data_IF_874834801010
#
_entry.id   IF_874834801010
#
_cell.length_a   1.000
_cell.length_b   1.000
_cell.length_c   1.000
_cell.angle_alpha   90.00
_cell.angle_beta   90.00
_cell.angle_gamma   90.00
#
_symmetry.space_group_name_H-M   'P 1'
#
loop_
_entity.id
_entity.type
_entity.pdbx_description
1 polymer ?
#
# COMPACT_ATOMS: atom_id res chain seq x y z
N UNK A 1 19.45 -23.55 14.14
CA UNK A 1 20.81 -24.44 12.33
C UNK A 1 19.41 -25.09 12.14
N UNK A 2 19.37 -25.34 10.70
CA UNK A 2 18.73 -25.83 10.21
C UNK A 2 19.66 -27.37 10.20
N UNK A 3 18.62 -28.80 10.02
CA UNK A 3 19.29 -30.03 9.42
C UNK A 3 20.02 -30.05 8.95
N UNK A 4 21.31 -31.02 8.25
CA UNK A 4 21.60 -30.79 6.82
C UNK A 4 20.71 -31.74 5.89
N UNK A 5 19.71 -32.54 6.82
CA UNK A 5 18.34 -33.08 6.24
C UNK A 5 17.36 -32.13 5.57
N UNK A 6 17.66 -30.54 6.36
CA UNK A 6 16.39 -29.60 5.22
C UNK A 6 17.46 -28.61 4.49
N UNK A 7 18.55 -28.95 4.55
CA UNK A 7 19.16 -28.24 3.05
C UNK A 7 19.25 -28.45 1.80
N UNK A 8 18.32 -27.47 1.29
CA UNK A 8 17.72 -27.72 -0.72
C UNK A 8 19.19 -28.16 -1.70
N UNK A 9 20.37 -27.51 -0.69
CA UNK A 9 21.96 -27.85 -1.84
C UNK A 9 22.04 -29.06 -1.64
N UNK A 10 21.51 -30.43 -0.91
CA UNK A 10 21.90 -31.70 -0.62
C UNK A 10 21.25 -32.34 -1.64
N UNK A 11 20.16 -32.40 -2.47
CA UNK A 11 19.55 -33.00 -3.45
C UNK A 11 20.33 -32.15 -4.83
N UNK A 12 20.42 -31.34 -5.04
CA UNK A 12 21.21 -30.57 -6.30
C UNK A 12 21.89 -31.54 -7.10
N UNK A 13 22.44 -32.21 -6.76
CA UNK A 13 23.53 -33.75 -8.10
C UNK A 13 22.47 -34.36 -8.50
N UNK A 14 21.51 -34.91 -7.13
CA UNK A 14 20.82 -35.81 -7.86
C UNK A 14 19.81 -35.44 -8.58
N UNK A 15 19.09 -33.99 -8.50
CA UNK A 15 18.41 -33.51 -9.10
C UNK A 15 18.67 -32.98 -10.98
N UNK A 16 20.02 -32.58 -10.85
CA UNK A 16 20.85 -32.38 -11.68
C UNK A 16 21.01 -33.69 -12.40
N UNK A 17 21.66 -34.71 -12.19
CA UNK A 17 20.95 -36.14 -12.91
C UNK A 17 20.28 -36.94 -13.40
N UNK A 18 19.26 -36.37 -12.64
CA UNK A 18 18.29 -37.01 -13.25
C UNK A 18 17.05 -35.87 -14.24
N UNK A 19 17.66 -34.91 -14.54
CA UNK A 19 17.50 -34.16 -15.12
C UNK A 19 18.14 -34.06 -16.64
N UNK A 20 19.13 -34.37 -16.78
CA UNK A 20 20.60 -35.17 -17.66
C UNK A 20 19.84 -36.14 -18.19
N UNK A 21 19.74 -36.74 -17.31
CA UNK A 21 18.56 -38.60 -17.86
C UNK A 21 17.73 -37.73 -19.01
N UNK A 22 16.62 -36.82 -18.99
CA UNK A 22 15.83 -36.57 -19.79
C UNK A 22 16.20 -35.84 -21.09
N UNK A 23 17.18 -35.98 -20.92
CA UNK A 23 18.21 -34.95 -22.31
C UNK A 23 18.66 -35.98 -22.73
N UNK A 24 18.96 -37.25 -22.57
CA UNK A 24 20.19 -38.37 -23.34
C UNK A 24 19.35 -38.48 -24.32
N UNK A 25 18.33 -38.62 -24.88
CA UNK A 25 17.97 -39.15 -26.21
C UNK A 25 17.35 -38.01 -27.14
N UNK A 26 17.80 -37.45 -28.22
CA UNK A 26 17.44 -36.41 -28.86
C UNK A 26 15.92 -36.59 -29.27
N UNK A 27 15.13 -35.46 -29.88
CA UNK A 27 13.97 -35.50 -30.25
C UNK A 27 13.89 -36.12 -31.42
N UNK A 28 12.74 -36.78 -31.92
CA UNK A 28 12.34 -37.14 -32.67
C UNK A 28 12.72 -36.90 -34.31
N UNK A 29 12.95 -35.22 -34.07
CA UNK A 29 13.17 -34.56 -35.54
C UNK A 29 14.41 -34.37 -35.69
N UNK A 30 15.38 -34.44 -34.30
CA UNK A 30 16.71 -34.22 -34.74
C UNK A 30 17.55 -35.82 -35.13
N UNK A 31 17.07 -36.86 -35.02
CA UNK A 31 17.32 -37.95 -34.94
C UNK A 31 17.70 -38.43 -36.54
N UNK A 32 18.54 -38.86 -36.89
CA UNK A 32 18.67 -39.50 -38.99
C UNK A 32 17.81 -40.62 -39.12
N UNK A 33 17.12 -40.28 -40.44
CA UNK A 33 15.99 -41.21 -40.89
C UNK A 33 16.09 -43.09 -40.09
N UNK A 34 17.14 -43.34 -40.68
CA UNK A 34 18.15 -44.48 -40.34
C UNK A 34 17.92 -45.08 -38.55
N UNK A 35 17.84 -44.38 -38.01
CA UNK A 35 17.98 -44.42 -36.57
C UNK A 35 16.26 -44.26 -35.88
N UNK A 36 15.93 -43.62 -36.33
CA UNK A 36 14.45 -43.84 -36.06
C UNK A 36 13.60 -44.92 -36.56
N UNK A 37 14.20 -46.09 -37.82
CA UNK A 37 13.61 -47.11 -38.22
C UNK A 37 13.89 -48.36 -37.16
N UNK A 38 13.96 -48.39 -35.75
CA UNK A 38 14.01 -49.33 -35.11
C UNK A 38 15.36 -49.30 -34.04
N UNK A 39 15.61 -48.44 -33.43
CA UNK A 39 17.25 -48.27 -32.78
C UNK A 39 16.53 -47.53 -31.57
N UNK A 40 15.83 -46.35 -32.07
CA UNK A 40 15.34 -45.19 -31.49
C UNK A 40 14.82 -45.31 -30.02
N UNK A 41 15.40 -45.51 -28.95
CA UNK A 41 14.39 -45.80 -27.62
C UNK A 41 13.51 -44.68 -27.10
N UNK A 42 13.97 -43.49 -27.57
CA UNK A 42 13.73 -41.94 -26.65
C UNK A 42 12.19 -42.15 -27.16
N UNK A 43 11.46 -42.38 -28.00
CA UNK A 43 9.92 -42.37 -27.47
C UNK A 43 9.33 -43.14 -25.85
N UNK A 44 9.85 -44.26 -26.61
CA UNK A 44 9.66 -45.28 -24.45
C UNK A 44 10.11 -44.23 -23.62
N UNK A 45 11.58 -44.03 -23.61
CA UNK A 45 12.39 -44.21 -22.31
C UNK A 45 11.82 -42.60 -22.27
N UNK A 46 11.53 -41.80 -22.24
CA UNK A 46 11.26 -40.05 -22.59
C UNK A 46 10.34 -39.78 -21.57
N UNK A 47 9.27 -40.16 -21.52
CA UNK A 47 8.09 -40.51 -20.66
C UNK A 47 8.34 -40.73 -19.23
N UNK A 48 9.36 -42.13 -19.31
CA UNK A 48 9.37 -42.42 -18.17
C UNK A 48 10.37 -42.00 -17.33
N UNK A 49 11.32 -40.86 -17.83
CA UNK A 49 12.49 -40.06 -16.88
C UNK A 49 12.17 -38.67 -16.64
N UNK A 50 11.17 -38.70 -17.34
CA UNK A 50 10.75 -37.37 -17.09
C UNK A 50 9.37 -37.66 -15.69
N UNK A 51 8.59 -38.48 -16.22
CA UNK A 51 7.90 -38.83 -15.13
C UNK A 51 9.32 -38.91 -13.17
N UNK A 52 9.87 -39.18 -13.77
CA UNK A 52 10.88 -40.02 -12.68
C UNK A 52 11.39 -38.58 -11.94
N UNK A 53 12.11 -37.53 -12.58
CA UNK A 53 12.57 -36.34 -12.63
C UNK A 53 11.30 -35.33 -11.82
N UNK A 54 9.93 -35.45 -12.49
CA UNK A 54 8.95 -34.74 -11.87
C UNK A 54 8.41 -35.13 -10.60
N UNK A 55 8.49 -36.61 -10.36
CA UNK A 55 8.29 -37.17 -8.90
C UNK A 55 9.24 -36.66 -8.18
N UNK A 56 10.50 -37.06 -8.60
CA UNK A 56 11.40 -36.39 -7.85
C UNK A 56 11.39 -34.79 -6.81
N UNK A 57 11.39 -33.99 -7.94
CA UNK A 57 11.20 -32.75 -8.00
C UNK A 57 9.92 -32.13 -6.74
N UNK A 58 8.66 -33.41 -6.63
CA UNK A 58 7.83 -32.90 -5.68
C UNK A 58 8.10 -33.89 -4.62
N UNK A 59 8.72 -34.70 -4.93
CA UNK A 59 8.99 -35.76 -3.26
C UNK A 59 10.84 -35.37 -2.50
N UNK A 60 11.14 -34.38 -2.96
CA UNK A 60 12.35 -33.88 -2.17
C UNK A 60 12.38 -31.86 -2.79
N UNK A 61 12.20 -31.73 -3.63
CA UNK A 61 12.62 -30.04 -3.67
C UNK A 61 11.46 -29.32 -2.73
N UNK A 62 9.88 -30.06 -3.59
CA UNK A 62 8.78 -29.14 -3.02
C UNK A 62 8.40 -29.04 -1.59
N UNK A 63 8.68 -29.71 -0.52
CA UNK A 63 8.79 -30.15 0.91
C UNK A 63 10.13 -29.44 1.36
N UNK A 64 11.15 -29.15 0.72
CA UNK A 64 12.39 -28.44 1.54
C UNK A 64 11.65 -26.96 1.02
N UNK A 65 11.03 -27.03 -0.14
CA UNK A 65 10.97 -24.87 -0.42
C UNK A 65 9.73 -24.73 0.90
N UNK A 66 8.88 -25.84 0.86
CA UNK A 66 7.99 -25.91 2.02
C UNK A 66 8.16 -24.88 3.22
N UNK A 67 8.63 -26.43 3.60
CA UNK A 67 9.97 -25.90 4.83
C UNK A 67 10.37 -24.44 5.13
N UNK A 68 11.46 -24.06 4.31
CA UNK A 68 12.11 -23.12 4.17
C UNK A 68 11.14 -21.60 4.21
N UNK A 69 9.93 -21.83 3.40
CA UNK A 69 8.76 -20.64 3.71
C UNK A 69 8.06 -20.51 4.73
N UNK A 70 7.57 -22.19 5.72
CA UNK A 70 7.01 -22.09 6.87
C UNK A 70 8.05 -21.28 7.77
N UNK A 71 9.74 -21.87 7.90
CA UNK A 71 10.26 -21.17 8.72
C UNK A 71 10.38 -19.72 8.40
N UNK A 72 10.36 -19.17 7.24
CA UNK A 72 10.16 -17.58 6.72
C UNK A 72 9.13 -16.99 7.46
N UNK A 73 7.60 -18.00 7.71
CA UNK A 73 6.65 -17.27 7.89
C UNK A 73 7.09 -16.62 9.81
N UNK A 74 7.36 -18.26 10.21
CA UNK A 74 7.76 -17.98 11.89
C UNK A 74 8.39 -16.82 11.89
N UNK A 75 9.52 -17.03 11.18
CA UNK A 75 10.71 -15.92 11.62
C UNK A 75 10.11 -14.40 11.42
N UNK A 76 9.26 -13.79 10.51
CA UNK A 76 8.22 -12.59 10.44
C UNK A 76 7.14 -12.31 11.23
N UNK A 77 6.95 -13.15 12.67
CA UNK A 77 5.70 -13.12 12.60
C UNK A 77 5.26 -11.59 13.49
N UNK A 78 6.71 -10.86 13.92
CA UNK A 78 6.34 -9.68 14.56
C UNK A 78 6.90 -8.30 13.29
N UNK A 79 6.74 -9.01 12.04
CA UNK A 79 6.75 -8.21 10.83
C UNK A 79 6.12 -8.15 9.92
N UNK A 80 5.00 -7.54 9.60
CA UNK A 80 3.85 -7.64 8.94
C UNK A 80 4.38 -7.29 7.25
N UNK A 81 4.72 -6.75 6.91
CA UNK A 81 5.22 -6.56 5.96
C UNK A 81 5.78 -7.79 4.97
N UNK A 82 6.82 -7.98 5.66
CA UNK A 82 7.83 -9.58 5.90
C UNK A 82 6.78 -10.65 5.44
N UNK A 83 6.28 -10.98 6.52
CA UNK A 83 4.83 -11.72 7.17
C UNK A 83 4.09 -12.00 5.76
N UNK A 84 3.39 -10.93 5.17
CA UNK A 84 2.34 -10.89 4.25
C UNK A 84 3.23 -12.10 2.98
N UNK A 85 4.18 -11.44 2.57
CA UNK A 85 5.29 -11.84 1.49
C UNK A 85 5.18 -13.48 1.74
N UNK A 86 5.92 -13.70 2.39
CA UNK A 86 6.11 -15.07 3.27
C UNK A 86 4.52 -16.26 3.35
N UNK A 87 3.70 -15.53 3.73
CA UNK A 87 2.18 -16.29 3.89
C UNK A 87 1.88 -16.17 2.59
N UNK A 88 1.91 -15.36 1.47
CA UNK A 88 1.56 -15.50 0.25
C UNK A 88 2.17 -16.46 -0.65
N UNK A 89 3.74 -16.44 -0.30
CA UNK A 89 4.98 -17.17 -0.79
C UNK A 89 4.09 -18.61 -0.57
N UNK A 90 4.18 -19.27 0.93
CA UNK A 90 3.54 -20.57 0.96
C UNK A 90 2.07 -21.01 0.76
N UNK A 91 1.20 -19.95 1.06
CA UNK A 91 -0.54 -20.68 0.38
C UNK A 91 -0.43 -20.77 -1.54
N UNK A 92 0.53 -20.01 -1.80
CA UNK A 92 0.39 -20.76 -3.26
C UNK A 92 1.13 -21.98 -3.51
N UNK A 93 2.33 -22.63 -3.08
CA UNK A 93 1.94 -24.03 -2.89
C UNK A 93 0.76 -24.73 -2.69
N UNK A 94 -0.30 -24.26 -1.77
CA UNK A 94 -1.48 -25.64 -1.82
C UNK A 94 -2.79 -24.83 -3.12
N UNK A 95 -2.40 -23.63 -3.52
CA UNK A 95 -3.41 -22.93 -3.95
C UNK A 95 -2.97 -22.23 -5.73
N UNK A 96 -3.17 -23.36 -6.70
CA UNK A 96 -2.73 -23.40 -8.04
C UNK A 96 -3.25 -22.55 -8.58
N UNK A 97 -4.73 -21.66 -8.53
CA UNK A 97 -5.33 -20.79 -8.94
C UNK A 97 -4.92 -19.43 -8.43
N UNK A 98 -4.09 -19.11 -7.09
CA UNK A 98 -3.47 -17.99 -7.02
C UNK A 98 -2.25 -17.80 -7.56
N UNK A 99 -1.67 -18.86 -7.84
CA UNK A 99 0.13 -19.44 -7.98
C UNK A 99 0.28 -18.35 -9.20
N UNK A 100 1.39 -16.93 -8.56
CA UNK A 100 2.18 -16.52 -9.92
C UNK A 100 3.31 -17.05 -9.80
N UNK A 101 4.04 -17.57 -10.65
CA UNK A 101 4.91 -18.78 -10.93
C UNK A 101 6.27 -17.50 -11.04
N UNK A 102 6.06 -16.59 -11.42
CA UNK A 102 6.60 -14.98 -11.88
C UNK A 102 7.54 -15.05 -10.73
N UNK A 103 6.83 -14.69 -10.09
CA UNK A 103 6.59 -14.01 -8.39
C UNK A 103 7.37 -14.97 -7.40
N UNK A 104 6.78 -16.17 -7.60
CA UNK A 104 7.18 -16.97 -6.31
C UNK A 104 8.79 -17.66 -6.39
N UNK A 105 9.05 -17.86 -7.86
CA UNK A 105 10.43 -17.71 -8.25
C UNK A 105 11.61 -17.27 -8.09
N UNK A 106 10.90 -15.65 -8.05
CA UNK A 106 11.45 -14.33 -7.50
C UNK A 106 12.01 -14.34 -6.12
N UNK A 107 11.04 -14.95 -5.41
CA UNK A 107 10.73 -15.10 -4.32
C UNK A 107 11.93 -15.56 -2.91
N UNK A 108 11.72 -17.12 -3.57
CA UNK A 108 12.33 -17.92 -3.32
C UNK A 108 13.85 -18.17 -3.61
N UNK A 109 14.35 -17.30 -4.95
CA UNK A 109 15.89 -16.78 -5.16
C UNK A 109 16.06 -15.91 -4.57
N UNK A 110 15.76 -14.93 -3.83
CA UNK A 110 16.26 -14.11 -2.91
C UNK A 110 16.26 -14.48 -1.82
N UNK A 111 15.80 -15.71 -1.28
CA UNK A 111 16.11 -16.63 -0.24
C UNK A 111 17.37 -17.04 -0.33
N UNK A 112 16.86 -17.61 -1.58
CA UNK A 112 18.48 -18.76 -1.84
C UNK A 112 19.77 -17.80 -2.12
N UNK A 113 19.84 -16.72 -2.85
CA UNK A 113 20.72 -15.85 -2.26
C UNK A 113 20.96 -15.14 -1.35
N UNK A 114 20.85 -15.24 -0.34
CA UNK A 114 20.84 -14.84 0.90
C UNK A 114 21.77 -16.10 2.03
N UNK A 115 20.95 -17.36 1.39
CA UNK A 115 21.82 -18.73 2.15
C UNK A 115 22.77 -19.07 1.54
N UNK A 116 23.06 -18.94 0.15
CA UNK A 116 24.29 -19.43 -0.70
C UNK A 116 25.49 -18.05 -1.22
N UNK A 117 25.73 -17.22 -0.42
CA UNK A 117 25.84 -16.17 -0.81
C UNK A 117 27.21 -16.67 -1.80
N UNK A 118 27.73 -15.97 -2.98
CA UNK A 118 28.67 -16.27 -3.67
C UNK A 118 28.68 -17.44 -4.64
N UNK A 119 27.84 -18.28 -4.09
CA UNK A 119 27.29 -19.62 -5.06
C UNK A 119 26.36 -19.51 -5.84
N UNK A 120 27.16 -18.90 -7.33
CA UNK A 120 26.09 -18.99 -8.51
C UNK A 120 25.68 -20.20 -8.67
N UNK A 121 26.35 -21.28 -8.65
CA UNK A 121 25.89 -22.34 -9.42
C UNK A 121 24.91 -22.91 -8.80
N UNK A 122 24.88 -23.02 -7.21
CA UNK A 122 24.01 -23.89 -6.45
C UNK A 122 22.29 -22.77 -6.43
N UNK A 123 22.59 -21.56 -6.62
CA UNK A 123 21.75 -20.50 -7.10
C UNK A 123 20.98 -20.70 -8.42
N UNK A 124 21.72 -20.98 -9.15
CA UNK A 124 20.96 -20.76 -10.43
C UNK A 124 20.48 -22.31 -10.75
N UNK A 125 20.82 -23.62 -10.24
CA UNK A 125 20.68 -24.73 -9.99
C UNK A 125 19.31 -25.06 -9.66
N UNK A 126 19.27 -24.61 -7.96
CA UNK A 126 18.16 -24.57 -7.69
C UNK A 126 16.91 -23.98 -8.16
N UNK A 127 16.95 -22.65 -8.75
CA UNK A 127 16.36 -22.03 -9.39
C UNK A 127 15.67 -22.40 -10.48
N UNK A 128 16.28 -23.06 -11.61
CA UNK A 128 15.58 -23.68 -12.28
C UNK A 128 15.17 -24.82 -11.68
N UNK A 129 15.39 -25.80 -11.32
CA UNK A 129 14.67 -26.50 -11.24
C UNK A 129 13.53 -26.35 -10.18
N UNK A 130 13.58 -25.27 -9.47
CA UNK A 130 11.73 -24.78 -8.91
C UNK A 130 11.15 -24.34 -9.60
N UNK A 131 11.52 -23.42 -11.49
CA UNK A 131 11.04 -23.12 -12.12
C UNK A 131 10.54 -24.22 -13.14
N UNK A 132 10.69 -25.54 -13.30
CA UNK A 132 9.84 -26.58 -13.37
C UNK A 132 9.53 -27.48 -12.73
N UNK A 133 9.28 -27.06 -11.12
CA UNK A 133 8.77 -27.88 -10.57
C UNK A 133 7.25 -27.04 -10.25
N UNK A 134 7.38 -25.75 -10.73
CA UNK A 134 6.66 -24.74 -10.81
C UNK A 134 5.47 -24.38 -12.59
N UNK A 135 6.28 -25.38 -12.71
CA UNK A 135 5.35 -25.65 -14.41
C UNK A 135 4.34 -27.09 -14.10
N UNK A 136 4.49 -27.79 -12.97
CA UNK A 136 3.82 -28.70 -12.80
C UNK A 136 2.50 -28.61 -12.28
N UNK A 137 1.73 -29.06 -11.44
CA UNK A 137 0.68 -29.39 -10.77
C UNK A 137 0.43 -29.75 -9.70
N UNK A 138 1.08 -28.43 -8.82
CA UNK A 138 1.18 -28.86 -7.34
C UNK A 138 0.07 -28.09 -6.87
N UNK A 139 -0.43 -29.17 -5.63
CA UNK A 139 -0.91 -29.59 -4.59
C UNK A 139 -0.26 -29.71 -3.36
N UNK A 140 0.43 -28.55 -2.82
CA UNK A 140 0.98 -28.98 -1.15
C UNK A 140 0.09 -28.78 0.14
N UNK A 141 -0.08 -30.09 0.69
CA UNK A 141 -0.83 -30.10 1.72
C UNK A 141 -0.04 -28.81 3.21
N UNK A 142 -0.54 -27.82 3.28
CA UNK A 142 -0.47 -26.81 3.85
C UNK A 142 -0.45 -27.10 5.46
N UNK A 143 -0.01 -26.20 6.15
CA UNK A 143 0.28 -26.22 7.72
C UNK A 143 -0.87 -25.11 8.56
N UNK A 144 -2.43 -25.75 8.33
CA UNK A 144 -3.59 -24.44 8.66
C UNK A 144 -3.10 -24.04 10.36
N UNK A 145 -2.24 -24.78 10.72
CA UNK A 145 -2.20 -24.12 11.79
C UNK A 145 -1.30 -22.46 12.38
N UNK A 146 -0.40 -22.81 11.32
CA UNK A 146 0.87 -21.95 10.96
C UNK A 146 0.09 -20.56 10.70
N UNK A 147 -0.60 -21.15 9.35
CA UNK A 147 -1.76 -20.37 8.76
C UNK A 147 -2.48 -19.20 9.54
N UNK A 148 -2.96 -19.91 10.14
CA UNK A 148 -4.17 -19.09 11.61
C UNK A 148 -3.31 -18.34 12.19
N UNK A 149 -2.03 -19.00 12.54
CA UNK A 149 -0.96 -17.55 13.50
C UNK A 149 -0.97 -16.92 12.49
N UNK A 150 0.23 -17.18 11.55
CA UNK A 150 0.37 -16.32 10.72
C UNK A 150 -1.26 -14.96 10.30
N UNK A 151 -1.89 -15.33 10.11
CA UNK A 151 -3.29 -14.44 9.65
C UNK A 151 -3.49 -13.55 11.14
N UNK A 152 -3.44 -14.38 12.15
CA UNK A 152 -3.76 -13.88 13.33
C UNK A 152 -2.69 -12.57 13.73
N UNK A 153 -1.37 -12.34 13.60
CA UNK A 153 -0.32 -12.02 13.48
C UNK A 153 -0.50 -10.97 12.46
N UNK A 154 -1.05 -11.01 10.89
CA UNK A 154 -1.69 -10.59 10.17
C UNK A 154 -2.93 -9.52 10.43
N UNK A 155 -3.37 -9.68 11.82
CA UNK A 155 -4.52 -8.87 11.87
C UNK A 155 -4.60 -7.99 13.18
N UNK A 156 -3.29 -7.79 13.66
CA UNK A 156 -2.79 -7.10 14.67
C UNK A 156 -3.13 -5.67 14.26
N UNK A 157 -2.91 -5.34 13.52
CA UNK A 157 -2.99 -3.54 12.66
C UNK A 157 -4.05 -4.05 11.52
N UNK A 158 -4.92 -2.54 11.91
CA UNK A 158 -6.05 -2.81 11.00
C UNK A 158 -5.21 -1.91 9.14
N UNK A 159 -6.41 -3.18 8.45
CA UNK A 159 -6.56 -2.75 6.95
C UNK A 159 -6.15 -0.94 6.27
N UNK A 160 -6.89 -0.30 7.51
CA UNK A 160 -7.33 1.19 7.46
C UNK A 160 -5.38 1.61 7.96
N UNK A 161 -4.95 1.43 8.54
CA UNK A 161 -3.98 1.98 9.04
C UNK A 161 -2.81 1.61 7.85
N UNK A 162 -2.39 0.53 6.91
CA UNK A 162 -2.33 0.42 6.25
C UNK A 162 -2.20 1.12 5.02
N UNK A 163 -3.32 1.01 4.92
CA UNK A 163 -3.36 1.99 2.94
C UNK A 163 -3.47 3.32 3.89
N UNK A 164 -3.26 3.67 4.97
CA UNK A 164 -3.18 4.90 5.05
C UNK A 164 -1.92 5.46 5.22
N UNK A 165 -1.23 4.54 5.54
CA UNK A 165 0.57 4.52 5.35
C UNK A 165 1.25 4.95 4.49
N UNK A 166 0.60 4.10 3.46
CA UNK A 166 1.13 3.63 1.90
C UNK A 166 0.50 4.67 1.49
N UNK A 167 -0.84 5.69 1.37
CA UNK A 167 -0.94 7.04 0.73
C UNK A 167 -0.62 8.18 1.29
N UNK A 168 -0.06 8.01 2.96
CA UNK A 168 1.40 9.10 3.44
C UNK A 168 2.43 8.90 2.72
N UNK A 169 2.48 7.72 2.83
CA UNK A 169 4.27 7.39 2.25
C UNK A 169 4.18 8.52 0.27
N UNK A 170 3.17 8.03 -0.78
CA UNK A 170 2.96 7.77 -1.87
C UNK A 170 2.87 9.59 -1.82
N UNK A 171 2.07 10.45 -1.57
CA UNK A 171 1.88 11.56 -1.19
C UNK A 171 3.05 12.73 -0.56
N UNK A 172 4.31 11.98 -0.40
CA UNK A 172 5.63 12.98 -0.09
C UNK A 172 5.96 13.61 -1.40
N UNK A 173 5.23 13.54 -2.42
CA UNK A 173 5.89 13.98 -3.59
C UNK A 173 4.98 15.39 -3.74
N UNK A 174 3.80 15.62 -3.13
CA UNK A 174 3.12 17.01 -2.84
C UNK A 174 3.74 18.27 -2.18
N UNK A 175 3.82 19.28 -3.07
CA UNK A 175 3.96 20.31 -2.52
C UNK A 175 3.73 20.60 -1.11
N UNK A 176 4.73 20.91 0.18
CA UNK A 176 4.42 21.18 0.90
C UNK A 176 3.70 23.10 1.21
N UNK A 177 2.85 23.02 2.19
CA UNK A 177 1.97 24.00 2.76
C UNK A 177 2.90 24.92 3.75
N UNK A 178 2.76 26.03 3.81
CA UNK A 178 3.02 27.13 4.91
C UNK A 178 2.79 28.23 4.96
N UNK A 179 2.05 29.04 5.61
CA UNK A 179 1.37 30.69 5.60
C UNK A 179 2.15 31.34 4.81
N UNK A 180 3.61 31.82 5.52
CA UNK A 180 4.34 32.25 4.87
C UNK A 180 4.28 32.35 3.21
N UNK A 181 3.92 31.31 2.78
CA UNK A 181 4.21 31.49 1.25
C UNK A 181 2.69 31.84 0.81
N UNK A 182 1.44 32.00 1.31
CA UNK A 182 0.26 32.37 0.86
C UNK A 182 -0.47 33.94 1.38
N UNK A 183 0.79 34.26 2.41
CA UNK A 183 0.48 35.84 3.08
C UNK A 183 0.76 36.52 2.56
N UNK A 184 1.86 36.28 1.70
CA UNK A 184 2.58 37.34 0.83
C UNK A 184 3.37 38.24 1.65
N UNK A 185 3.45 39.71 1.20
CA UNK A 185 4.30 40.79 1.80
C UNK A 185 3.81 40.87 3.80
N UNK A 186 2.56 41.02 3.39
CA UNK A 186 1.88 41.03 4.96
C UNK A 186 1.98 40.23 5.63
N UNK A 187 2.56 38.53 5.40
CA UNK A 187 2.82 38.20 6.25
C UNK A 187 3.67 37.76 6.99
N UNK A 188 4.48 38.78 6.98
CA UNK A 188 6.07 39.26 7.80
C UNK A 188 5.85 39.74 9.10
N UNK A 189 4.09 40.03 9.48
CA UNK A 189 3.62 40.51 10.41
C UNK A 189 3.95 39.26 12.01
N UNK A 190 3.32 37.70 11.32
CA UNK A 190 3.48 36.79 12.01
C UNK A 190 4.75 36.29 12.00
N UNK A 191 4.95 35.59 13.19
CA UNK A 191 6.22 34.71 13.55
C UNK A 191 5.58 33.24 13.51
N UNK A 192 6.40 32.33 13.15
CA UNK A 192 6.10 30.98 12.96
C UNK A 192 5.14 30.63 12.01
N UNK A 193 4.89 31.37 11.03
CA UNK A 193 4.04 31.09 9.36
C UNK A 193 5.07 30.27 8.49
N UNK A 194 6.19 30.05 8.76
CA UNK A 194 6.37 29.04 8.14
C UNK A 194 6.44 27.77 9.19
N UNK A 195 5.48 27.28 9.30
CA UNK A 195 5.26 26.05 9.48
C UNK A 195 5.07 25.49 8.66
N UNK A 196 5.91 23.84 8.55
CA UNK A 196 5.57 23.46 7.12
C UNK A 196 4.56 22.27 7.22
N UNK A 197 3.22 22.34 7.00
CA UNK A 197 1.92 21.44 6.56
C UNK A 197 2.69 20.48 5.35
N UNK A 198 2.69 19.08 5.83
CA UNK A 198 2.99 18.11 4.47
C UNK A 198 1.76 18.04 3.49
N UNK A 199 1.84 18.86 2.08
CA UNK A 199 0.74 19.30 1.10
C UNK A 199 -0.31 17.90 0.93
N UNK A 200 -0.06 16.77 1.25
CA UNK A 200 -1.33 15.59 1.96
C UNK A 200 -1.92 15.76 3.05
N UNK A 201 -1.96 16.82 3.91
CA UNK A 201 -3.08 17.79 4.57
C UNK A 201 -3.40 19.04 4.02
N UNK A 202 -3.86 19.03 2.53
CA UNK A 202 -4.11 20.49 2.77
C UNK A 202 -5.63 20.29 1.35
N UNK A 203 -6.74 21.65 1.49
CA UNK A 203 -7.83 20.80 0.94
C UNK A 203 -7.37 20.01 -0.86
N UNK A 204 -6.47 20.76 -1.27
CA UNK A 204 -6.12 20.21 -2.76
C UNK A 204 -5.58 18.72 -2.50
N UNK A 205 -4.58 18.33 -1.70
CA UNK A 205 -4.46 17.20 -1.52
C UNK A 205 -5.26 15.78 -1.26
N UNK A 206 -6.32 16.46 -0.20
CA UNK A 206 -7.69 16.02 -0.19
C UNK A 206 -8.12 15.27 -1.65
N UNK A 207 -8.10 16.37 -2.05
CA UNK A 207 -9.22 16.77 -3.50
C UNK A 207 -8.85 15.61 -4.78
N UNK A 208 -6.81 15.82 -4.70
CA UNK A 208 -6.87 15.46 -5.96
C UNK A 208 -5.81 14.17 -5.21
N UNK A 209 -5.46 13.83 -4.07
CA UNK A 209 -4.94 12.51 -4.25
C UNK A 209 -5.36 11.65 -3.28
N UNK A 210 -6.38 11.97 -1.72
CA UNK A 210 -6.93 10.91 -0.84
C UNK A 210 -7.89 10.24 -1.67
N UNK A 211 -8.77 11.93 -1.90
CA UNK A 211 -9.93 10.93 -2.49
C UNK A 211 -9.78 10.33 -3.51
N UNK A 212 -9.00 10.59 -4.76
CA UNK A 212 -8.68 9.39 -5.99
C UNK A 212 -7.87 8.56 -5.67
N UNK A 213 -7.01 8.43 -5.02
CA UNK A 213 -5.81 7.29 -5.10
C UNK A 213 -6.43 6.27 -4.03
N UNK A 214 -7.40 7.10 -2.99
CA UNK A 214 -7.82 6.20 -1.76
C UNK A 214 -8.28 4.79 -2.09
N UNK A 215 -9.32 4.65 -2.97
CA UNK A 215 -10.27 3.63 -3.58
C UNK A 215 -9.43 2.50 -4.17
N UNK A 216 -8.57 3.10 -5.62
CA UNK A 216 -7.67 2.07 -5.98
C UNK A 216 -6.79 1.13 -5.30
N UNK A 217 -6.50 2.18 -4.43
CA UNK A 217 -5.25 1.51 -3.55
C UNK A 217 -5.81 -0.09 -2.21
N UNK A 218 -6.92 0.56 -2.02
CA UNK A 218 -7.82 -0.61 -1.24
C UNK A 218 -8.32 -1.51 -1.95
N UNK A 219 -8.85 -1.37 -3.56
CA UNK A 219 -8.86 -2.59 -4.36
C UNK A 219 -8.10 -3.52 -4.82
N UNK A 220 -6.56 -2.83 -4.61
CA UNK A 220 -5.11 -3.71 -5.02
C UNK A 220 -4.72 -4.48 -3.89
N UNK A 221 -5.14 -4.25 -2.79
CA UNK A 221 -4.81 -4.74 -1.71
C UNK A 221 -6.30 -5.90 -1.13
N UNK A 222 -7.08 -5.46 -1.41
CA UNK A 222 -8.29 -6.62 -2.09
C UNK A 222 -8.18 -7.52 -2.30
N UNK A 223 -6.95 -7.66 -3.51
CA UNK A 223 -6.93 -8.61 -4.86
C UNK A 223 -6.15 -9.26 -4.04
N UNK A 224 -5.19 -9.12 -2.92
CA UNK A 224 -4.02 -10.12 -2.26
C UNK A 224 -4.81 -10.37 -0.46
N UNK A 225 -6.62 -10.33 -0.70
CA UNK A 225 -6.64 -10.34 1.14
C UNK A 225 -7.53 -12.18 0.42
N UNK A 226 -7.19 -12.73 -0.08
CA UNK A 226 -7.46 -14.41 0.01
C UNK A 226 -6.15 -15.01 0.76
N UNK A 227 -5.09 -13.63 1.25
CA UNK A 227 -3.72 -14.27 2.21
C UNK A 227 -4.41 -14.32 3.54
N UNK A 228 -5.44 -12.99 4.05
CA UNK A 228 -5.80 -13.50 4.83
C UNK A 228 -6.78 -14.38 5.57
N UNK A 229 -7.45 -15.10 4.61
CA UNK A 229 -8.54 -16.14 4.69
C UNK A 229 -9.94 -15.33 4.75
N UNK A 230 -10.12 -14.20 4.39
CA UNK A 230 -11.32 -13.52 4.19
C UNK A 230 -11.66 -14.42 2.17
N UNK A 231 -13.00 -14.94 2.21
CA UNK A 231 -13.04 -15.20 1.18
C UNK A 231 -13.26 -14.24 0.02
N UNK A 232 -13.42 -14.84 -1.20
CA UNK A 232 -13.68 -13.80 -2.24
C UNK A 232 -14.15 -12.55 -1.92
N UNK A 233 -13.86 -11.60 -1.68
CA UNK A 233 -14.40 -10.01 -1.58
C UNK A 233 -14.34 -9.36 0.14
N UNK A 234 -14.11 -8.60 0.35
CA UNK A 234 -14.78 -7.74 1.17
C UNK A 234 -16.22 -7.19 0.95
N UNK A 235 -16.90 -7.84 2.24
CA UNK A 235 -18.14 -7.17 2.04
C UNK A 235 -18.64 -5.79 1.71
N UNK A 236 -19.57 -5.28 0.73
CA UNK A 236 -19.48 -3.66 0.92
C UNK A 236 -19.83 -3.47 1.99
N UNK A 237 -20.30 -3.96 3.53
CA UNK A 237 -20.30 -2.72 4.20
C UNK A 237 -18.77 -3.05 4.91
N UNK A 238 -18.25 -3.85 5.02
CA UNK A 238 -16.54 -4.13 5.63
C UNK A 238 -15.93 -3.13 4.87
N UNK A 239 -16.22 -2.94 3.46
CA UNK A 239 -15.37 -1.82 2.33
C UNK A 239 -16.14 -0.15 3.41
N UNK A 240 -17.12 -0.68 3.34
CA UNK A 240 -17.60 1.07 4.16
C UNK A 240 -16.88 0.99 5.35
N UNK A 241 -17.09 0.17 6.48
CA UNK A 241 -16.32 0.41 7.49
C UNK A 241 -14.24 0.84 7.56
N UNK A 242 -13.90 0.01 5.90
CA UNK A 242 -12.66 0.62 6.19
C UNK A 242 -12.35 1.90 5.93
N UNK A 243 -13.14 2.55 4.66
CA UNK A 243 -13.39 3.86 4.37
C UNK A 243 -13.73 4.46 4.87
N UNK A 244 -14.32 4.46 6.27
CA UNK A 244 -14.53 4.86 7.34
C UNK A 244 -13.40 5.30 8.56
N UNK A 245 -13.03 3.86 8.80
CA UNK A 245 -11.66 4.23 9.67
C UNK A 245 -10.48 4.81 8.91
N UNK A 246 -10.70 4.60 7.66
CA UNK A 246 -9.31 5.46 6.87
C UNK A 246 -9.79 7.18 6.71
N UNK A 247 -10.69 7.39 6.66
CA UNK A 247 -11.65 9.14 6.73
C UNK A 247 -11.38 9.84 8.29
N UNK A 248 -11.55 8.85 9.08
CA UNK A 248 -10.77 9.07 10.72
C UNK A 248 -9.39 9.20 11.00
N UNK A 249 -8.84 8.44 10.69
CA UNK A 249 -7.43 8.45 10.38
C UNK A 249 -6.74 9.69 9.97
N UNK A 250 -7.00 10.02 8.86
CA UNK A 250 -6.94 11.14 7.68
C UNK A 250 -7.18 12.24 8.50
N UNK A 251 -8.47 12.62 8.76
CA UNK A 251 -8.83 13.70 9.37
C UNK A 251 -8.30 14.15 10.82
N UNK A 252 -8.05 13.57 11.36
CA UNK A 252 -7.48 13.16 12.46
C UNK A 252 -5.73 13.79 12.59
N UNK A 253 -4.95 13.07 12.16
CA UNK A 253 -4.08 13.95 11.49
C UNK A 253 -4.09 15.07 10.83
N UNK A 254 -4.69 15.42 9.74
CA UNK A 254 -5.25 16.64 8.98
C UNK A 254 -5.23 17.69 10.69
N UNK A 255 -6.05 17.41 11.24
CA UNK A 255 -6.64 18.57 12.30
C UNK A 255 -5.31 19.09 13.39
N UNK A 256 -4.77 17.94 13.21
CA UNK A 256 -3.25 18.12 14.13
C UNK A 256 -2.42 19.08 13.78
N UNK A 257 -2.22 18.77 12.15
CA UNK A 257 -1.03 19.83 11.81
C UNK A 257 -1.77 21.02 11.42
N UNK A 258 -3.01 21.28 10.87
CA UNK A 258 -3.56 22.41 10.63
C UNK A 258 -3.51 23.60 12.45
N UNK A 259 -3.61 22.46 13.49
CA UNK A 259 -3.76 23.33 14.76
C UNK A 259 -2.53 23.51 15.59
N UNK A 260 -1.47 22.75 14.94
CA UNK A 260 -0.30 22.92 15.43
C UNK A 260 0.41 24.21 14.70
N UNK A 261 0.26 24.25 13.40
CA UNK A 261 0.40 25.45 12.03
C UNK A 261 -0.50 26.65 12.96
N UNK A 262 -1.40 27.07 13.28
CA UNK A 262 -2.57 27.73 13.63
C UNK A 262 -1.81 28.37 15.02
N UNK A 263 -1.59 27.20 15.91
CA UNK A 263 -1.09 27.61 16.78
C UNK A 263 0.46 27.90 17.29
N UNK A 264 0.90 28.09 16.10
CA UNK A 264 2.56 28.66 16.12
C UNK A 264 2.46 29.92 15.69
N UNK A 265 1.21 30.41 14.96
CA UNK A 265 1.57 32.01 14.91
C UNK A 265 1.37 32.89 15.82
N UNK A 266 2.27 33.75 16.21
CA UNK A 266 2.30 34.69 17.01
C UNK A 266 2.57 36.21 16.23
N UNK A 267 2.07 37.10 16.87
CA UNK A 267 2.17 38.49 16.35
C UNK A 267 4.04 38.83 15.86
N UNK A 268 4.94 38.92 15.87
CA UNK A 268 6.38 39.57 15.75
C UNK A 268 5.95 40.27 17.09
N UNK A 269 7.09 40.72 17.83
CA UNK A 269 7.15 41.66 19.23
C UNK A 269 8.08 42.85 18.07
N UNK A 270 7.43 43.97 18.35
CA UNK A 270 7.64 45.30 18.17
C UNK A 270 8.52 45.94 19.67
N UNK A 271 9.76 46.88 19.58
CA UNK A 271 10.53 47.67 20.06
C UNK A 271 10.24 48.25 20.12
N UNK A 272 9.63 49.43 18.98
CA UNK A 272 9.26 51.13 19.21
C UNK A 272 7.63 51.10 18.88
N UNK A 273 6.87 51.86 19.32
CA UNK A 273 5.86 52.40 19.04
C UNK A 273 5.40 52.89 17.85
N UNK A 274 6.41 53.43 16.52
CA UNK A 274 6.48 53.06 15.46
C UNK A 274 5.93 52.20 14.81
N UNK A 275 6.94 51.13 14.93
CA UNK A 275 7.05 49.72 14.70
C UNK A 275 5.36 49.38 15.25
N UNK A 276 5.13 49.11 15.97
CA UNK A 276 3.40 48.71 16.57
C UNK A 276 2.38 49.23 15.92
N UNK A 277 2.49 50.81 15.77
CA UNK A 277 1.82 51.11 14.99
C UNK A 277 1.53 51.27 13.28
N UNK A 278 2.37 50.71 12.88
CA UNK A 278 2.99 50.51 11.61
C UNK A 278 2.21 48.90 11.11
N UNK A 279 2.48 47.71 12.64
CA UNK A 279 2.13 46.41 12.47
C UNK A 279 0.80 46.47 12.93
N UNK A 280 0.04 47.28 13.15
CA UNK A 280 -1.22 47.39 13.40
C UNK A 280 -1.96 47.71 12.26
N UNK A 281 -1.17 48.72 12.16
CA UNK A 281 -2.06 49.61 10.38
C UNK A 281 -1.83 48.47 9.40
N UNK A 282 -1.09 47.49 9.13
CA UNK A 282 -0.92 46.31 8.22
C UNK A 282 -2.24 45.44 8.72
N UNK A 283 -2.26 44.87 9.58
CA UNK A 283 -3.19 43.94 9.98
C UNK A 283 -4.93 44.51 9.91
N UNK A 284 -5.06 46.13 10.30
CA UNK A 284 -6.20 46.64 9.78
C UNK A 284 -6.69 46.82 8.47
N UNK A 285 -5.45 47.11 7.72
CA UNK A 285 -5.70 47.76 6.47
C UNK A 285 -6.46 47.33 5.49
N UNK A 286 -7.25 47.33 4.75
CA UNK A 286 -7.77 47.08 3.48
C UNK A 286 -7.44 45.57 2.80
N UNK A 287 -5.91 45.34 2.86
CA UNK A 287 -5.14 43.92 2.57
C UNK A 287 -4.84 43.41 4.36
N UNK A 288 -5.61 43.40 4.87
CA UNK A 288 -5.38 42.79 6.20
C UNK A 288 -4.57 41.59 6.03
N UNK A 289 -3.70 41.31 7.04
CA UNK A 289 -3.04 39.73 7.21
C UNK A 289 -3.78 38.86 7.99
N UNK A 290 -4.80 39.46 8.77
CA UNK A 290 -5.65 38.57 9.79
C UNK A 290 -6.73 38.16 8.84
N UNK A 291 -6.68 38.93 8.14
CA UNK A 291 -7.94 38.29 7.28
C UNK A 291 -7.78 37.18 6.21
N UNK A 292 -6.61 37.26 5.36
CA UNK A 292 -5.48 36.05 4.70
C UNK A 292 -5.70 35.44 5.03
N UNK A 293 -5.25 35.20 6.22
CA UNK A 293 -5.02 34.11 7.51
C UNK A 293 -6.31 33.16 7.55
N UNK A 294 -7.15 33.66 8.14
CA UNK A 294 -8.57 33.23 8.30
C UNK A 294 -9.01 32.63 7.03
N UNK A 295 -8.58 33.32 5.97
CA UNK A 295 -9.23 32.71 4.43
C UNK A 295 -8.66 31.44 4.36
N UNK A 296 -7.32 31.37 4.47
CA UNK A 296 -5.91 30.55 4.13
C UNK A 296 -6.84 29.15 5.39
N UNK A 297 -7.23 29.39 6.49
CA UNK A 297 -7.42 28.30 7.39
C UNK A 297 -9.13 27.80 7.03
N UNK A 298 -9.87 28.82 6.35
CA UNK A 298 -10.95 28.84 6.45
C UNK A 298 -11.33 27.62 4.89
N UNK A 299 -10.05 28.05 4.17
CA UNK A 299 -9.64 27.06 2.54
C UNK A 299 -9.75 25.86 2.38
N UNK A 300 -8.60 25.78 3.93
CA UNK A 300 -7.92 24.30 3.57
C UNK A 300 -8.89 23.11 4.97
N UNK A 301 -9.89 24.26 5.80
CA UNK A 301 -10.10 23.51 7.15
C UNK A 301 -12.13 23.49 6.90
N UNK A 302 -12.83 23.63 5.70
CA UNK A 302 -13.93 23.86 5.11
C UNK A 302 -14.17 22.62 4.00
N UNK A 303 -14.34 21.64 4.16
CA UNK A 303 -15.10 20.95 3.25
C UNK A 303 -16.00 20.91 2.93
N UNK A 304 -17.22 21.52 2.14
CA UNK A 304 -18.43 20.95 1.43
C UNK A 304 -18.63 19.80 1.82
N UNK A 305 -20.07 19.57 2.65
CA UNK A 305 -20.59 18.16 2.51
C UNK A 305 -20.76 17.67 1.00
N UNK A 306 -21.20 16.56 1.14
CA UNK A 306 -21.82 15.80 -0.35
C UNK A 306 -23.66 16.56 -0.72
N UNK A 307 -24.01 17.24 0.72
CA UNK A 307 -25.36 17.64 0.22
C UNK A 307 -25.21 19.21 -0.23
N UNK A 308 -23.95 20.09 0.74
CA UNK A 308 -23.85 21.44 -0.12
C UNK A 308 -22.89 21.21 -1.34
N UNK A 309 -22.64 20.06 -1.68
CA UNK A 309 -21.75 19.97 -2.94
C UNK A 309 -22.93 20.05 -4.10
N UNK A 310 -24.01 19.10 -3.67
CA UNK A 310 -25.24 19.04 -4.53
C UNK A 310 -25.91 19.69 -5.01
N UNK A 311 -26.38 20.56 -4.13
CA UNK A 311 -27.10 22.06 -4.07
C UNK A 311 -26.13 22.77 -5.61
N UNK A 312 -25.15 23.19 -5.66
CA UNK A 312 -23.92 23.59 -6.60
C UNK A 312 -23.32 23.37 -7.92
N UNK A 313 -24.38 21.79 -8.25
CA UNK A 313 -24.13 21.44 -9.10
C UNK A 313 -24.89 21.59 -10.12
N UNK A 314 -24.85 22.05 -11.30
CA UNK A 314 -25.98 22.96 -12.51
C UNK A 314 -26.39 20.88 -12.86
N UNK A 315 -27.87 20.92 -12.78
CA UNK A 315 -28.18 19.99 -13.53
C UNK A 315 -28.15 18.73 -14.73
N UNK A 316 -27.26 19.65 -15.39
CA UNK A 316 -26.71 18.23 -16.58
C UNK A 316 -25.29 17.36 -16.07
N UNK A 317 -24.79 17.67 -15.07
CA UNK A 317 -23.95 17.09 -14.32
C UNK A 317 -24.48 15.10 -13.61
N UNK A 318 -25.86 15.59 -12.81
CA UNK A 318 -26.39 14.14 -12.30
C UNK A 318 -26.25 13.03 -12.60
N UNK A 319 -26.09 12.68 -14.01
CA UNK A 319 -26.10 11.40 -14.59
C UNK A 319 -24.31 10.36 -14.55
N UNK A 320 -23.49 11.31 -14.61
CA UNK A 320 -22.60 10.17 -14.71
C UNK A 320 -21.71 9.81 -13.13
N UNK A 321 -22.39 10.76 -12.34
CA UNK A 321 -21.46 10.57 -10.46
C UNK A 321 -22.35 8.85 -10.17
N UNK A 322 -23.40 8.76 -10.46
CA UNK A 322 -24.55 7.74 -10.16
C UNK A 322 -23.69 6.73 -9.09
N UNK A 323 -22.62 5.79 -10.15
CA UNK A 323 -21.85 4.91 -9.91
C UNK A 323 -20.85 5.37 -8.81
N UNK A 324 -20.31 6.13 -8.25
CA UNK A 324 -19.54 6.26 -7.50
C UNK A 324 -19.73 7.53 -6.54
N UNK A 325 -20.88 7.72 -6.54
CA UNK A 325 -21.90 8.19 -5.03
C UNK A 325 -22.46 7.40 -4.26
N UNK A 326 -23.11 6.02 -4.66
CA UNK A 326 -23.94 5.34 -3.87
C UNK A 326 -22.75 4.97 -2.73
N UNK A 327 -21.41 4.48 -2.91
CA UNK A 327 -19.88 4.47 -2.09
C UNK A 327 -20.13 5.27 -1.67
N UNK A 328 -19.96 6.67 -2.01
CA UNK A 328 -19.18 8.09 -1.59
C UNK A 328 -20.25 8.70 0.05
N UNK A 329 -21.89 8.87 -0.39
CA UNK A 329 -22.83 9.01 0.19
C UNK A 329 -23.45 8.44 1.48
N UNK A 330 -22.86 7.15 1.34
CA UNK A 330 -23.45 6.91 2.64
C UNK A 330 -21.82 6.38 3.27
N UNK A 331 -20.94 7.08 3.48
CA UNK A 331 -19.54 7.14 4.31
C UNK A 331 -20.22 8.13 5.09
N UNK A 332 -20.74 7.74 6.53
CA UNK A 332 -20.60 8.80 7.93
C UNK A 332 -19.25 9.97 7.66
N UNK A 333 -20.04 11.27 7.11
CA UNK A 333 -18.94 12.65 7.06
C UNK A 333 -18.59 12.78 8.78
N UNK A 334 -18.84 11.75 9.53
CA UNK A 334 -18.19 12.36 11.06
C UNK A 334 -16.76 13.37 11.36
N UNK A 335 -16.02 12.18 10.30
CA UNK A 335 -14.37 12.81 10.44
C UNK A 335 -14.14 14.34 10.07
N UNK A 336 -14.98 14.28 8.76
CA UNK A 336 -14.90 16.21 8.12
C UNK A 336 -15.69 16.95 9.59
N UNK A 337 -17.21 16.34 9.54
CA UNK A 337 -17.26 17.18 10.52
C UNK A 337 -16.64 17.68 11.94
N UNK A 338 -16.22 16.58 12.38
CA UNK A 338 -14.96 17.00 13.96
C UNK A 338 -13.90 17.73 13.36
N UNK A 339 -13.36 18.00 12.30
CA UNK A 339 -12.33 19.10 11.85
C UNK A 339 -12.73 19.72 11.79
N UNK A 340 -13.69 20.80 11.00
CA UNK A 340 -14.50 22.07 11.22
C UNK A 340 -15.10 22.46 12.51
N UNK A 341 -16.09 21.34 13.48
CA UNK A 341 -16.29 22.24 14.58
C UNK A 341 -14.90 22.54 15.23
N UNK A 342 -13.64 21.48 15.14
CA UNK A 342 -12.56 22.32 15.53
C UNK A 342 -12.18 23.81 15.27
N UNK A 343 -12.65 23.99 13.63
CA UNK A 343 -11.81 25.35 13.55
C UNK A 343 -12.90 26.37 13.25
N UNK A 344 -14.47 25.91 13.43
CA UNK A 344 -15.46 26.64 13.41
C UNK A 344 -15.06 28.24 14.35
N UNK A 345 -14.52 28.23 15.40
CA UNK A 345 -14.23 29.49 16.45
C UNK A 345 -13.56 30.45 15.09
N UNK A 346 -13.07 30.16 14.61
CA UNK A 346 -11.84 30.62 13.21
C UNK A 346 -13.01 31.55 12.41
N UNK A 347 -13.70 30.23 11.78
CA UNK A 347 -14.88 30.36 10.83
C UNK A 347 -15.75 31.54 10.59
N UNK A 348 -16.42 31.27 12.20
CA UNK A 348 -17.46 32.64 12.54
C UNK A 348 -16.53 34.24 12.23
N UNK A 349 -14.95 34.17 12.34
CA UNK A 349 -14.55 35.44 12.60
C UNK A 349 -14.66 36.31 10.79
N UNK A 350 -15.57 35.06 9.56
CA UNK A 350 -15.65 35.52 8.82
C UNK A 350 -17.05 35.53 8.40
N UNK A 351 -17.49 36.13 7.38
CA UNK A 351 -19.11 36.36 6.64
C UNK A 351 -19.29 35.18 5.60
N UNK A 352 -20.41 34.85 5.25
CA UNK A 352 -20.93 33.92 4.01
C UNK A 352 -19.71 34.46 2.60
N UNK A 353 -19.66 36.29 2.38
CA UNK A 353 -18.76 35.94 1.49
C UNK A 353 -17.74 36.70 1.81
N UNK A 354 -16.91 36.01 2.39
CA UNK A 354 -15.44 35.78 3.01
C UNK A 354 -14.90 37.01 3.64
N UNK A 355 -15.79 37.80 3.86
CA UNK A 355 -15.56 39.30 4.26
C UNK A 355 -15.25 39.15 6.20
N UNK A 356 -14.96 40.06 7.09
CA UNK A 356 -14.66 40.00 8.27
C UNK A 356 -16.26 39.88 8.87
N UNK A 357 -16.09 39.46 9.88
CA UNK A 357 -17.73 39.31 10.79
C UNK A 357 -18.15 40.14 11.60
N UNK A 358 -18.92 39.98 12.24
CA UNK A 358 -19.24 41.66 13.25
C UNK A 358 -18.09 41.20 14.51
N UNK A 359 -17.94 39.56 14.22
CA UNK A 359 -17.06 39.47 15.74
C UNK A 359 -15.79 39.04 15.44
N UNK A 360 -15.62 39.98 14.65
CA UNK A 360 -13.74 40.17 14.08
C UNK A 360 -13.47 41.44 14.29
N UNK A 361 -15.10 42.27 14.42
CA UNK A 361 -15.00 44.23 14.82
C UNK A 361 -14.18 44.31 16.05
N UNK A 362 -13.71 44.89 16.31
CA UNK A 362 -13.36 45.44 17.75
C UNK A 362 -14.30 46.05 18.77
#
# INVERSE_FOLDING_TARGET
LLSPRDDARAILGTLDTQYAATRVFPSLIDVSLHERTGLYQGGVSHPVVTQAYERELQAQLLPRVAQQLESQIRANLNNRDRLLNSVRAYLMLGMPERRDNAWLKAWVATDWSARYPGNSAVQNGLNQHFGRLLGLTLNYPLNDTLIAQARQALRSESLASVVYRMLREQAHTLAPYSFDQHLGPQGSVFSGAGYVIPGFYTQQGYKQYFSVQGAPLVSDILRDNWILGEGNTLSAMDLRKLMVELEQLYFRDYATHWSEAVGQLALQPFNTAREGAEQFAGLTSANSAVLHLLLQVRENTRFPSVAEALETLPEAAEKATQALDAVAANVPDTAKKALQRRFEPLHRLLDENDGPAADLIP
#
